data_IF_819475770959
#
_entry.id   IF_819475770959
#
_cell.length_a   1.000
_cell.length_b   1.000
_cell.length_c   1.000
_cell.angle_alpha   90.00
_cell.angle_beta   90.00
_cell.angle_gamma   90.00
#
_symmetry.space_group_name_H-M   'P 1'
#
loop_
_entity.id
_entity.type
_entity.pdbx_description
1 polymer ?
#
# COMPACT_ATOMS: atom_id res chain seq x y z
N UNK A 1 -15.55 21.31 59.40
CA UNK A 1 -14.05 20.20 59.76
C UNK A 1 -13.43 20.51 57.84
N UNK A 2 -12.61 21.31 57.82
CA UNK A 2 -11.50 21.50 58.15
C UNK A 2 -10.44 20.54 57.63
N UNK A 3 -9.79 20.84 56.35
CA UNK A 3 -8.76 21.55 55.81
C UNK A 3 -7.49 21.45 56.54
N UNK A 4 -6.50 20.84 55.39
CA UNK A 4 -4.84 21.00 55.56
C UNK A 4 -4.20 20.47 54.28
N UNK A 5 -3.91 21.49 53.16
CA UNK A 5 -2.89 21.49 52.51
C UNK A 5 -1.42 21.80 53.50
N UNK A 6 -0.61 21.23 52.57
CA UNK A 6 0.89 21.57 53.33
C UNK A 6 1.58 23.05 51.99
N UNK A 7 2.20 23.84 52.18
CA UNK A 7 2.90 24.81 51.63
C UNK A 7 4.39 24.72 51.10
N UNK A 8 4.60 25.41 50.42
CA UNK A 8 5.77 26.32 49.28
C UNK A 8 6.55 26.39 50.12
N UNK A 9 7.86 26.62 49.72
CA UNK A 9 9.03 26.53 50.51
C UNK A 9 10.31 25.89 50.04
N UNK A 10 11.68 26.13 49.42
CA UNK A 10 12.33 27.12 49.15
C UNK A 10 13.13 26.84 48.46
N UNK A 11 13.95 27.79 47.07
CA UNK A 11 15.08 28.17 46.58
C UNK A 11 16.18 27.62 46.25
N UNK A 12 16.15 27.87 44.67
CA UNK A 12 17.82 27.48 43.97
C UNK A 12 18.25 26.41 43.53
N UNK A 13 19.10 26.13 42.52
CA UNK A 13 19.80 27.38 41.33
C UNK A 13 20.58 26.20 40.44
N UNK A 14 20.74 26.23 39.31
CA UNK A 14 21.70 25.34 38.50
C UNK A 14 20.90 25.71 36.94
N UNK A 15 21.36 26.15 36.52
CA UNK A 15 21.37 26.21 34.13
C UNK A 15 22.12 25.02 34.46
N UNK A 16 21.80 24.67 33.32
CA UNK A 16 23.17 24.42 32.16
C UNK A 16 22.63 24.06 31.12
N UNK A 17 23.06 25.29 29.71
CA UNK A 17 23.06 24.85 28.82
C UNK A 17 23.89 23.83 28.40
N UNK A 18 23.73 23.10 27.22
CA UNK A 18 24.19 22.42 26.37
C UNK A 18 23.22 21.56 25.44
N UNK A 19 23.35 21.35 24.14
CA UNK A 19 24.43 21.59 23.55
C UNK A 19 24.28 21.56 21.91
N UNK A 20 23.90 22.29 20.82
CA UNK A 20 22.91 21.80 19.44
C UNK A 20 25.00 21.01 19.19
N UNK A 21 24.66 19.63 18.68
CA UNK A 21 25.61 19.02 18.25
C UNK A 21 24.82 18.83 16.31
N UNK A 22 25.23 20.13 15.44
CA UNK A 22 25.25 19.98 13.89
C UNK A 22 26.11 18.51 13.79
N UNK A 23 26.35 17.72 13.38
CA UNK A 23 27.29 16.66 12.75
C UNK A 23 26.56 16.63 10.90
N UNK A 24 26.91 17.52 10.23
CA UNK A 24 26.62 17.29 8.40
C UNK A 24 27.79 16.20 8.44
N UNK A 25 26.88 15.89 7.59
CA UNK A 25 27.10 14.41 6.59
C UNK A 25 26.62 15.01 5.18
N UNK A 26 27.59 15.77 4.32
CA UNK A 26 27.01 16.39 3.06
C UNK A 26 27.12 15.16 2.40
N UNK A 27 25.92 14.24 1.90
CA UNK A 27 25.64 13.43 1.05
C UNK A 27 25.70 14.60 -0.38
N UNK A 28 26.46 14.11 -1.20
CA UNK A 28 25.66 15.36 -2.36
C UNK A 28 24.77 13.72 -3.31
N UNK A 29 23.51 14.52 -3.02
CA UNK A 29 22.62 13.90 -3.97
C UNK A 29 22.17 15.18 -4.46
N UNK A 30 21.94 15.65 -5.90
CA UNK A 30 21.60 16.17 -6.97
C UNK A 30 20.00 16.53 -6.87
N UNK A 31 19.29 17.72 -6.35
CA UNK A 31 18.05 17.68 -6.60
C UNK A 31 17.10 16.97 -8.04
N UNK A 32 16.58 15.87 -8.60
CA UNK A 32 15.65 15.68 -9.48
C UNK A 32 14.72 17.02 -9.20
N UNK A 33 14.63 18.18 -10.19
CA UNK A 33 13.82 19.53 -10.68
C UNK A 33 12.73 18.74 -11.60
N UNK A 34 11.66 18.43 -11.16
CA UNK A 34 10.73 18.26 -11.50
C UNK A 34 9.92 19.40 -12.72
N UNK A 35 10.98 20.38 -13.45
CA UNK A 35 10.25 20.81 -14.32
C UNK A 35 9.53 20.72 -15.52
N UNK A 36 7.79 20.50 -15.68
CA UNK A 36 6.73 20.37 -16.88
C UNK A 36 6.97 21.51 -17.23
N UNK A 37 7.94 21.65 -18.03
CA UNK A 37 8.15 22.17 -19.49
C UNK A 37 7.58 22.25 -20.70
N UNK A 38 6.37 22.61 -21.11
CA UNK A 38 5.96 21.93 -22.45
C UNK A 38 6.84 23.18 -23.46
N UNK A 39 8.12 22.06 -23.75
CA UNK A 39 9.12 22.99 -25.06
C UNK A 39 8.72 21.52 -26.28
N UNK A 40 8.26 22.27 -27.14
CA UNK A 40 8.06 21.54 -28.48
C UNK A 40 9.76 21.02 -29.11
N UNK A 41 9.61 19.74 -29.13
CA UNK A 41 10.90 19.16 -29.60
C UNK A 41 10.57 18.22 -30.88
N UNK A 42 11.59 19.11 -31.80
CA UNK A 42 11.52 18.20 -33.00
C UNK A 42 12.31 16.54 -33.04
N UNK A 43 11.74 15.56 -33.85
CA UNK A 43 12.38 14.14 -33.71
C UNK A 43 13.80 14.38 -33.94
N UNK A 44 13.73 13.59 -32.38
CA UNK A 44 15.55 12.09 -32.49
C UNK A 44 15.05 11.41 -31.52
N UNK A 45 15.11 10.05 -32.29
CA UNK A 45 15.04 8.74 -31.28
C UNK A 45 15.23 8.89 -29.72
N UNK A 46 14.47 9.52 -28.80
CA UNK A 46 14.59 9.68 -27.75
C UNK A 46 14.93 8.11 -27.01
N UNK A 47 16.10 7.47 -26.28
CA UNK A 47 15.80 6.61 -25.13
C UNK A 47 15.50 7.44 -24.05
N UNK A 48 14.29 7.57 -23.78
CA UNK A 48 13.79 8.00 -22.51
C UNK A 48 14.74 7.27 -21.16
N UNK A 49 15.15 7.84 -20.13
CA UNK A 49 15.88 6.46 -19.25
C UNK A 49 15.28 5.70 -18.66
N UNK A 50 15.62 4.38 -18.20
CA UNK A 50 14.57 3.50 -17.62
C UNK A 50 15.34 4.17 -16.42
N UNK A 51 14.06 4.00 -15.53
CA UNK A 51 14.07 4.06 -13.96
C UNK A 51 14.49 2.82 -13.63
N UNK A 52 15.32 2.36 -12.50
CA UNK A 52 15.88 1.06 -11.57
C UNK A 52 14.71 1.56 -10.57
N UNK A 53 14.32 0.29 -9.66
CA UNK A 53 13.94 -0.12 -8.63
C UNK A 53 14.61 0.98 -7.33
N UNK A 54 16.12 1.05 -7.49
CA UNK A 54 16.53 1.83 -6.71
C UNK A 54 16.18 3.22 -6.56
N UNK A 55 16.09 3.97 -7.80
CA UNK A 55 15.90 5.47 -8.47
C UNK A 55 14.15 5.64 -7.36
N UNK A 56 13.53 4.64 -7.34
CA UNK A 56 12.54 4.48 -6.59
C UNK A 56 12.47 4.89 -5.14
N UNK A 57 13.57 4.11 -4.45
CA UNK A 57 13.14 3.59 -3.17
C UNK A 57 14.43 5.01 -2.93
N UNK A 58 15.49 5.37 -3.21
CA UNK A 58 16.50 6.68 -3.06
C UNK A 58 15.20 7.96 -3.02
N UNK A 59 14.41 8.00 -4.19
CA UNK A 59 13.07 8.63 -4.34
C UNK A 59 12.30 9.27 -3.00
N UNK A 60 11.83 7.78 -2.84
CA UNK A 60 11.00 7.59 -0.96
C UNK A 60 11.65 8.18 -0.15
N UNK A 61 13.09 7.48 -0.47
CA UNK A 61 14.05 7.91 1.36
C UNK A 61 14.42 8.81 1.39
N UNK A 62 14.90 9.86 0.36
CA UNK A 62 15.25 11.48 0.85
C UNK A 62 14.10 12.18 0.59
N UNK A 63 12.75 11.92 0.50
CA UNK A 63 11.48 12.94 0.91
C UNK A 63 10.86 13.70 -0.53
N UNK A 64 11.62 13.10 -1.73
CA UNK A 64 11.18 14.13 -3.21
C UNK A 64 9.88 12.69 -3.03
N UNK A 65 9.19 11.97 -2.56
CA UNK A 65 7.69 11.63 -2.75
C UNK A 65 7.64 11.38 -1.74
N UNK A 66 6.21 11.87 -0.64
CA UNK A 66 5.66 12.22 0.77
C UNK A 66 4.09 11.72 0.29
N UNK A 67 3.05 11.72 -0.86
CA UNK A 67 2.32 11.57 -1.11
C UNK A 67 2.20 10.02 -2.32
N UNK A 68 2.26 8.64 -1.47
CA UNK A 68 2.00 7.00 -2.61
C UNK A 68 0.62 6.89 -2.57
N UNK A 69 0.39 6.81 -3.97
CA UNK A 69 -1.06 6.19 -4.33
C UNK A 69 -0.54 4.72 -4.71
N UNK A 70 -1.13 3.79 -4.01
CA UNK A 70 -0.94 2.48 -4.35
C UNK A 70 -2.40 1.78 -4.99
N UNK A 71 -1.90 1.08 -5.65
CA UNK A 71 -3.43 0.27 -6.97
C UNK A 71 -2.80 -1.01 -6.19
N UNK A 72 -3.44 -2.60 -6.16
CA UNK A 72 -3.06 -3.73 -6.21
C UNK A 72 -4.33 -4.31 -6.74
N UNK A 73 -4.20 -5.64 -6.62
CA UNK A 73 -5.47 -7.21 -7.22
C UNK A 73 -4.47 -7.65 -6.30
N UNK A 74 -5.27 -9.07 -6.66
CA UNK A 74 -5.19 -10.05 -6.09
C UNK A 74 -3.84 -10.96 -5.82
N UNK A 75 -3.07 -10.48 -7.20
CA UNK A 75 -1.53 -11.25 -7.00
C UNK A 75 -1.36 -10.40 -5.62
N UNK A 76 -1.20 -9.84 -5.21
CA UNK A 76 -0.94 -9.81 -3.09
C UNK A 76 -1.16 -10.96 -2.22
N UNK A 77 -1.97 -11.08 -2.58
CA UNK A 77 -2.75 -11.91 -1.83
C UNK A 77 -2.48 -13.83 -2.07
N UNK A 78 -1.58 -13.39 -3.64
CA UNK A 78 -1.70 -14.93 -3.38
C UNK A 78 -0.63 -15.89 -2.43
N UNK A 79 0.48 -14.71 -1.92
CA UNK A 79 1.51 -15.60 -0.84
C UNK A 79 0.53 -15.94 0.60
N UNK A 80 -0.68 -15.37 0.43
CA UNK A 80 -1.32 -15.28 1.55
C UNK A 80 -2.12 -16.44 1.20
N UNK A 81 -2.15 -17.74 0.10
CA UNK A 81 -2.82 -18.46 0.00
C UNK A 81 -4.46 -17.89 -0.57
N UNK A 82 -4.59 -16.72 -0.94
CA UNK A 82 -5.73 -16.52 -2.05
C UNK A 82 -5.28 -16.35 -3.00
N UNK A 83 -6.32 -17.60 -3.74
CA UNK A 83 -5.88 -17.74 -5.61
C UNK A 83 -6.31 -16.48 -6.15
N UNK A 84 -5.60 -15.64 -7.40
CA UNK A 84 -5.88 -15.25 -7.96
C UNK A 84 -7.05 -15.31 -8.86
N UNK A 85 -7.37 -14.72 -10.54
CA UNK A 85 -8.82 -14.99 -10.69
C UNK A 85 -7.91 -15.69 -11.78
N UNK A 86 -6.84 -15.34 -12.70
CA UNK A 86 -6.73 -15.50 -14.19
C UNK A 86 -5.33 -16.33 -14.23
N UNK A 87 -4.80 -16.69 -13.36
CA UNK A 87 -3.51 -17.09 -13.45
C UNK A 87 -3.77 -18.69 -13.77
N UNK A 88 -2.91 -19.11 -15.16
CA UNK A 88 -3.48 -20.27 -15.80
C UNK A 88 -3.24 -21.67 -14.62
N UNK A 89 -4.18 -22.75 -14.42
CA UNK A 89 -4.68 -23.66 -13.91
C UNK A 89 -4.41 -23.59 -12.07
N UNK A 90 -4.24 -22.74 -11.64
CA UNK A 90 -4.43 -21.87 -10.24
C UNK A 90 -5.40 -20.83 -10.06
N UNK A 91 -5.42 -20.26 -11.04
CA UNK A 91 -6.40 -18.50 -10.69
C UNK A 91 -8.10 -19.56 -10.87
N UNK A 92 -9.10 -18.59 -9.59
CA UNK A 92 -10.80 -19.51 -10.26
C UNK A 92 -11.28 -19.88 -11.17
N UNK A 93 -10.82 -18.48 -12.42
CA UNK A 93 -11.42 -18.97 -13.88
C UNK A 93 -10.66 -20.44 -14.29
N UNK A 94 -10.19 -20.90 -14.03
CA UNK A 94 -9.77 -22.13 -13.98
C UNK A 94 -10.35 -22.95 -13.69
N UNK A 95 -10.48 -22.91 -12.34
CA UNK A 95 -11.64 -23.89 -11.29
C UNK A 95 -13.09 -23.86 -11.43
N UNK A 96 -13.62 -22.96 -12.27
CA UNK A 96 -15.07 -22.59 -12.12
C UNK A 96 -15.91 -23.42 -12.73
N UNK A 97 -15.11 -24.22 -13.81
CA UNK A 97 -16.42 -24.88 -14.48
C UNK A 97 -16.78 -26.26 -14.16
N UNK A 98 -16.83 -26.59 -12.63
CA UNK A 98 -17.89 -27.16 -11.79
C UNK A 98 -18.79 -26.33 -11.38
N UNK A 99 -18.85 -24.79 -12.09
CA UNK A 99 -20.25 -24.18 -11.17
C UNK A 99 -21.16 -24.51 -12.62
N UNK A 100 -21.13 -25.29 -13.37
CA UNK A 100 -22.57 -25.18 -14.69
C UNK A 100 -22.72 -23.77 -15.25
N UNK A 101 -21.68 -22.76 -15.02
CA UNK A 101 -21.78 -21.43 -15.35
C UNK A 101 -21.67 -21.47 -17.40
N UNK A 102 -22.39 -20.15 -17.87
CA UNK A 102 -21.74 -20.20 -19.44
C UNK A 102 -20.38 -19.85 -19.79
N UNK A 103 -19.79 -18.81 -19.03
CA UNK A 103 -18.39 -18.29 -18.99
C UNK A 103 -18.34 -17.85 -17.30
N UNK A 104 -16.69 -18.19 -17.07
CA UNK A 104 -16.33 -17.98 -16.25
C UNK A 104 -16.88 -16.47 -15.10
N UNK A 105 -17.01 -15.63 -16.08
CA UNK A 105 -17.06 -14.07 -15.37
C UNK A 105 -18.59 -14.09 -15.19
N UNK A 106 -19.54 -14.96 -15.51
CA UNK A 106 -20.88 -14.96 -15.49
C UNK A 106 -21.23 -14.96 -13.95
N UNK A 107 -20.45 -15.43 -13.04
CA UNK A 107 -20.67 -15.74 -11.67
C UNK A 107 -20.51 -14.45 -10.77
N UNK A 108 -20.07 -13.39 -11.10
CA UNK A 108 -19.97 -11.78 -11.06
C UNK A 108 -20.77 -10.97 -11.76
N UNK A 109 -21.43 -11.39 -12.54
CA UNK A 109 -22.33 -10.55 -13.34
C UNK A 109 -23.64 -10.55 -12.78
N UNK A 110 -24.13 -9.26 -12.48
CA UNK A 110 -25.37 -8.95 -11.69
C UNK A 110 -26.80 -9.94 -12.24
N UNK A 111 -26.77 -9.82 -13.82
CA UNK A 111 -28.04 -10.22 -14.13
C UNK A 111 -27.62 -11.89 -14.10
N UNK A 112 -26.62 -12.64 -13.97
CA UNK A 112 -26.95 -14.12 -13.80
C UNK A 112 -26.50 -14.44 -12.10
N UNK A 113 -26.86 -13.47 -11.17
CA UNK A 113 -26.77 -13.15 -10.12
C UNK A 113 -27.78 -13.49 -9.64
N UNK A 114 -28.88 -12.45 -10.69
CA UNK A 114 -30.24 -12.31 -9.88
C UNK A 114 -31.00 -13.72 -10.85
N UNK A 115 -30.61 -14.41 -11.14
CA UNK A 115 -30.99 -15.73 -12.09
C UNK A 115 -30.77 -16.95 -11.19
N UNK A 116 -29.40 -17.13 -11.19
CA UNK A 116 -28.92 -18.24 -10.24
C UNK A 116 -28.21 -17.59 -9.31
N UNK A 117 -28.29 -17.30 -7.85
CA UNK A 117 -27.16 -16.82 -7.13
C UNK A 117 -26.42 -18.17 -6.59
N UNK A 118 -26.76 -18.93 -6.60
CA UNK A 118 -26.14 -20.13 -6.03
C UNK A 118 -24.50 -20.51 -6.35
N UNK A 119 -23.82 -20.53 -7.92
CA UNK A 119 -22.78 -20.19 -7.44
C UNK A 119 -22.00 -19.46 -6.84
N UNK A 120 -22.54 -17.94 -6.84
CA UNK A 120 -21.63 -16.98 -5.89
C UNK A 120 -21.41 -17.23 -4.82
N UNK A 121 -22.90 -17.84 -4.26
CA UNK A 121 -22.85 -18.30 -2.68
C UNK A 121 -21.75 -19.21 -2.29
N UNK A 122 -21.40 -20.22 -3.08
CA UNK A 122 -20.81 -21.19 -3.06
C UNK A 122 -19.41 -20.94 -2.81
N UNK A 123 -18.86 -20.13 -3.78
CA UNK A 123 -17.93 -19.37 -4.43
C UNK A 123 -17.30 -18.63 -2.94
N UNK A 124 -18.33 -17.71 -2.41
CA UNK A 124 -18.18 -16.42 -1.63
C UNK A 124 -17.98 -16.99 -0.62
N UNK A 125 -18.41 -18.52 -0.06
CA UNK A 125 -18.07 -19.36 1.23
C UNK A 125 -16.59 -19.67 1.07
N UNK A 126 -15.78 -20.00 -0.12
CA UNK A 126 -14.36 -20.39 0.10
C UNK A 126 -13.69 -19.02 0.23
N UNK A 127 -14.41 -18.18 0.07
CA UNK A 127 -13.67 -16.90 -0.08
C UNK A 127 -14.05 -16.03 1.63
N UNK A 128 -14.91 -16.71 2.48
CA UNK A 128 -15.44 -16.18 3.66
C UNK A 128 -13.81 -15.95 4.79
N UNK A 129 -14.18 -14.53 5.31
CA UNK A 129 -12.85 -14.29 6.08
C UNK A 129 -12.45 -15.05 6.94
N UNK A 130 -11.41 -15.33 7.46
CA UNK A 130 -11.12 -16.43 8.73
C UNK A 130 -9.76 -16.88 8.50
N UNK A 131 -9.49 -17.68 7.24
CA UNK A 131 -8.32 -18.51 7.17
C UNK A 131 -7.54 -17.69 6.90
N UNK A 132 -6.68 -16.87 6.27
CA UNK A 132 -5.90 -16.20 5.96
C UNK A 132 -5.54 -14.95 6.68
N UNK A 133 -4.38 -14.62 6.89
CA UNK A 133 -3.17 -14.07 6.54
C UNK A 133 -2.63 -12.55 6.15
N UNK A 134 -2.54 -11.21 6.36
CA UNK A 134 -2.01 -10.53 5.73
C UNK A 134 -0.21 -11.18 5.63
N UNK A 135 0.74 -10.53 4.43
CA UNK A 135 1.53 -11.57 3.94
C UNK A 135 2.48 -9.85 3.84
N UNK A 136 4.21 -10.31 3.78
CA UNK A 136 4.99 -9.25 4.02
C UNK A 136 4.30 -7.45 2.76
N UNK A 137 4.22 -8.37 1.32
CA UNK A 137 3.24 -6.66 0.44
C UNK A 137 2.38 -6.36 1.13
N UNK A 138 1.70 -6.66 2.02
CA UNK A 138 0.59 -6.16 3.34
C UNK A 138 0.79 -5.19 4.04
N UNK A 139 2.34 -6.14 5.17
CA UNK A 139 2.53 -5.22 6.10
C UNK A 139 3.51 -3.85 5.61
N UNK A 140 3.97 -4.36 4.33
CA UNK A 140 4.57 -2.82 3.65
C UNK A 140 3.54 -1.72 3.25
N UNK A 141 2.38 -2.03 2.90
CA UNK A 141 1.96 -1.05 2.72
C UNK A 141 1.17 -0.42 4.42
N UNK A 142 1.26 -1.34 5.18
CA UNK A 142 1.54 -0.59 6.44
C UNK A 142 2.38 -0.13 7.09
N UNK A 143 3.65 -0.22 6.85
CA UNK A 143 4.82 0.43 7.05
C UNK A 143 4.90 1.36 6.62
N UNK A 144 4.59 1.92 4.57
CA UNK A 144 4.16 2.90 4.29
C UNK A 144 2.97 4.35 4.48
N UNK A 145 1.97 3.33 5.48
CA UNK A 145 1.10 4.00 6.53
C UNK A 145 1.42 4.81 7.53
N UNK A 146 2.39 4.01 8.08
CA UNK A 146 3.03 3.95 9.86
C UNK A 146 4.41 5.01 9.41
N UNK A 147 5.00 5.17 8.61
CA UNK A 147 5.62 6.55 7.75
C UNK A 147 4.90 7.66 7.51
N UNK A 148 3.64 7.51 6.93
CA UNK A 148 3.21 8.80 6.96
C UNK A 148 2.88 9.22 5.22
N UNK A 149 3.50 8.10 4.28
CA UNK A 149 3.94 7.94 3.08
C UNK A 149 2.49 7.96 2.16
N UNK A 150 1.78 7.04 2.45
CA UNK A 150 0.91 6.15 1.72
C UNK A 150 -0.27 7.61 1.85
N UNK A 151 -0.79 8.43 1.06
CA UNK A 151 -1.92 8.89 0.51
C UNK A 151 -3.10 8.36 0.41
N UNK A 152 -3.46 6.61 -0.53
CA UNK A 152 -4.38 6.42 -0.78
C UNK A 152 -3.62 4.87 -0.99
N UNK A 153 -4.77 3.60 -0.43
CA UNK A 153 -4.57 2.36 -1.37
C UNK A 153 -5.86 2.16 -1.86
N UNK A 154 -6.00 1.54 -3.31
CA UNK A 154 -6.62 1.09 -3.93
C UNK A 154 -6.86 -0.46 -4.41
N UNK A 155 -7.85 -0.40 -3.76
CA UNK A 155 -8.04 -2.05 -4.03
C UNK A 155 -8.71 -2.68 -5.00
N UNK A 156 -8.16 -3.64 -5.66
CA UNK A 156 -9.77 -4.73 -6.18
C UNK A 156 -10.06 -5.71 -5.84
N UNK A 157 -9.27 -6.24 -4.17
CA UNK A 157 -9.47 -7.15 -3.46
C UNK A 157 -11.04 -7.31 -2.70
N UNK A 158 -11.56 -7.96 -2.10
CA UNK A 158 -12.62 -8.31 -1.36
C UNK A 158 -12.24 -9.18 -0.11
N UNK A 159 -10.94 -9.67 -0.59
CA UNK A 159 -10.25 -10.36 1.19
C UNK A 159 -9.97 -10.01 2.37
N UNK A 160 -9.71 -8.08 2.46
CA UNK A 160 -9.93 -7.40 3.82
C UNK A 160 -8.57 -7.91 4.26
N UNK A 161 -7.55 -8.33 3.51
CA UNK A 161 -6.15 -8.30 3.83
C UNK A 161 -5.45 -7.05 4.08
N UNK A 162 -5.89 -5.81 3.93
CA UNK A 162 -5.43 -4.55 3.48
C UNK A 162 -4.93 -4.02 4.99
#
# INVERSE_FOLDING_TARGET
VEASTPRAGDVLEAGHQALLLEDGIAGAGRPISFSAGASSVSGSGGHSPKFLLQDVAELIKTGGCQRVVVMVGAGISTPSGVPDFRSPGTGYYSNLQQYKIPYPEAIFELSFFFRDPKPFFTFAKELYPGNYRPNATHYFLRLLHDKGLLLRLYTQNIDGLE
#
